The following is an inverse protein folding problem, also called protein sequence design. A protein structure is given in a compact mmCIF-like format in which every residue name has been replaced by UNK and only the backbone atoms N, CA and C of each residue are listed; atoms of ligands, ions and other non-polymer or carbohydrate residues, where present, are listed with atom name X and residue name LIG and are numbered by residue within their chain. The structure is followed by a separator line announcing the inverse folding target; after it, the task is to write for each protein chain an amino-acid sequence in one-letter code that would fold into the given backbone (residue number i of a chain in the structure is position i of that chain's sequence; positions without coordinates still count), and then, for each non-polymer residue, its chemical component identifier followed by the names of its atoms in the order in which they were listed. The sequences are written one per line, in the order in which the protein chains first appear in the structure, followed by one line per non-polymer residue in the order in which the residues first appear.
data_IF_905593877600
#
_entry.id   IF_905593877600
#
_cell.length_a   1.000
_cell.length_b   1.000
_cell.length_c   1.000
_cell.angle_alpha   90.00
_cell.angle_beta   90.00
_cell.angle_gamma   90.00
#
_symmetry.space_group_name_H-M   'P 1'
#
loop_
_entity.id
_entity.type
_entity.pdbx_description
1 polymer ?
#
# COMPACT_ATOMS: atom_id res chain seq x y z
N UNK A 1 5.86 -12.59 19.96
CA UNK A 1 6.77 -12.70 19.68
C UNK A 1 6.07 -11.90 18.35
N UNK A 2 4.86 -11.63 17.52
CA UNK A 2 4.76 -10.96 16.46
C UNK A 2 4.33 -9.29 16.76
N UNK A 3 3.49 -9.40 17.69
CA UNK A 3 3.23 -8.20 18.29
C UNK A 3 3.75 -7.87 19.05
N UNK A 4 4.73 -8.42 19.54
CA UNK A 4 5.71 -7.34 20.66
C UNK A 4 6.82 -6.83 19.70
N UNK A 5 6.99 -7.22 18.81
CA UNK A 5 8.06 -6.31 17.53
C UNK A 5 6.75 -5.16 16.69
N UNK A 6 5.87 -5.15 16.93
CA UNK A 6 4.80 -4.07 16.04
C UNK A 6 4.70 -2.94 17.11
N UNK A 7 5.22 -3.31 18.72
CA UNK A 7 5.04 -1.91 19.02
C UNK A 7 6.63 -1.29 19.08
N UNK A 8 7.96 -1.89 18.77
CA UNK A 8 8.92 -1.42 18.55
C UNK A 8 9.00 -0.82 16.84
N UNK A 9 8.47 -1.41 15.90
CA UNK A 9 8.98 -0.99 14.41
C UNK A 9 7.73 0.38 14.41
N UNK A 10 8.66 0.71 13.42
CA UNK A 10 8.15 2.06 12.91
C UNK A 10 7.63 1.75 10.99
N UNK A 11 8.01 1.01 10.52
CA UNK A 11 7.53 0.60 9.56
C UNK A 11 6.78 -1.15 9.49
N UNK A 12 5.63 -1.03 8.83
CA UNK A 12 5.23 -2.69 8.52
C UNK A 12 4.98 -2.40 7.05
N UNK A 13 5.43 -3.64 6.50
CA UNK A 13 4.88 -4.53 5.01
C UNK A 13 4.29 -5.60 5.34
N UNK A 14 2.85 -6.09 4.82
CA UNK A 14 1.96 -6.82 5.68
C UNK A 14 1.60 -7.60 4.31
N UNK A 15 2.14 -8.90 4.20
CA UNK A 15 1.93 -9.76 2.78
C UNK A 15 0.56 -10.47 3.15
N UNK A 16 -0.40 -10.47 2.07
CA UNK A 16 -1.53 -11.33 1.99
C UNK A 16 -1.36 -12.85 1.46
N UNK A 17 -1.64 -13.96 1.81
CA UNK A 17 -1.64 -15.19 1.30
C UNK A 17 -2.74 -15.22 0.50
N UNK A 18 -3.93 -15.00 0.63
CA UNK A 18 -4.78 -14.93 -0.03
C UNK A 18 -4.53 -14.15 -1.44
N UNK A 19 -3.72 -13.14 -1.74
CA UNK A 19 -2.99 -12.24 -2.99
C UNK A 19 -2.08 -13.21 -3.88
N UNK A 20 -1.23 -13.32 -2.50
CA UNK A 20 -0.75 -14.90 -3.24
C UNK A 20 -1.14 -16.29 -4.06
N UNK A 21 -1.70 -16.98 -3.55
CA UNK A 21 -2.79 -17.86 -3.96
C UNK A 21 -3.13 -17.80 -5.16
N UNK A 22 -3.80 -16.43 -5.74
CA UNK A 22 -4.04 -16.10 -6.90
C UNK A 22 -3.27 -15.50 -7.60
N UNK A 23 -2.00 -15.91 -7.46
CA UNK A 23 -0.67 -15.47 -8.00
C UNK A 23 -0.63 -13.89 -8.85
N UNK A 24 -1.29 -13.25 -7.78
CA UNK A 24 -1.14 -11.51 -7.99
C UNK A 24 0.54 -11.54 -7.12
N UNK A 25 1.17 -10.54 -7.51
CA UNK A 25 2.69 -10.47 -7.13
C UNK A 25 2.54 -8.37 -7.47
N UNK A 26 3.49 -7.83 -6.47
CA UNK A 26 3.73 -7.75 -5.33
C UNK A 26 2.67 -8.03 -3.92
N UNK A 27 2.00 -9.69 -3.24
CA UNK A 27 1.39 -9.65 -2.16
C UNK A 27 0.95 -8.95 -1.66
N UNK A 28 0.80 -7.99 -1.53
CA UNK A 28 1.05 -6.52 -0.01
C UNK A 28 -0.54 -6.44 -0.11
N UNK A 29 -0.55 -6.27 1.22
CA UNK A 29 -1.76 -5.89 2.07
C UNK A 29 -1.60 -4.44 1.94
N UNK A 30 -1.95 -3.76 1.41
CA UNK A 30 -1.75 -2.08 1.32
C UNK A 30 -2.73 -1.15 2.42
N UNK A 31 -3.94 -2.18 2.88
CA UNK A 31 -4.83 -1.38 4.06
C UNK A 31 -3.59 -1.55 5.68
N UNK A 32 -2.95 -2.80 5.74
CA UNK A 32 -2.80 -3.15 6.81
C UNK A 32 -0.73 -2.75 6.95
N UNK A 33 -0.50 -2.59 5.56
CA UNK A 33 0.74 -1.79 5.43
C UNK A 33 1.27 -0.16 5.40
N UNK A 34 1.97 0.51 6.28
CA UNK A 34 2.34 1.48 6.24
C UNK A 34 3.49 1.77 7.48
N UNK A 35 3.74 3.36 7.47
CA UNK A 35 5.11 3.76 8.27
C UNK A 35 4.24 4.80 9.14
N UNK A 36 4.46 4.64 10.69
CA UNK A 36 4.82 5.78 11.21
C UNK A 36 5.27 7.31 10.98
N UNK A 37 4.93 8.40 10.67
CA UNK A 37 5.29 9.85 10.60
C UNK A 37 5.69 9.57 9.26
N UNK A 38 5.19 9.51 8.37
CA UNK A 38 5.18 9.17 6.69
C UNK A 38 5.25 10.33 6.46
N UNK A 39 4.86 11.56 7.05
CA UNK A 39 4.82 12.89 6.92
C UNK A 39 6.25 13.55 6.68
N UNK A 40 7.02 12.76 7.65
CA UNK A 40 8.72 13.64 7.47
C UNK A 40 9.44 12.56 5.97
N UNK A 41 8.92 11.60 5.66
CA UNK A 41 9.75 10.67 4.80
C UNK A 41 9.35 11.26 3.33
N UNK A 42 7.63 11.63 2.91
CA UNK A 42 7.72 12.16 1.84
C UNK A 42 6.89 13.64 1.43
N UNK A 43 6.96 14.31 0.31
CA UNK A 43 6.26 15.52 -0.11
C UNK A 43 4.74 15.32 0.62
N UNK A 44 4.31 16.86 1.19
CA UNK A 44 3.11 16.99 1.63
C UNK A 44 2.09 16.77 0.09
N UNK A 45 2.50 16.61 -0.95
CA UNK A 45 1.69 16.58 -1.79
C UNK A 45 1.19 15.55 -2.42
N UNK A 46 2.64 14.84 -2.46
CA UNK A 46 2.62 13.23 -2.56
C UNK A 46 1.62 12.69 -1.53
N UNK A 47 1.66 12.61 -0.31
CA UNK A 47 1.37 12.43 0.86
C UNK A 47 -0.13 12.74 0.61
N UNK A 48 -0.88 13.51 -0.12
CA UNK A 48 -2.36 13.90 -0.09
C UNK A 48 -2.96 13.37 -1.38
N UNK A 49 -2.06 12.77 -2.53
CA UNK A 49 -2.39 12.01 -3.15
C UNK A 49 -2.41 10.52 -2.88
N UNK A 50 -1.35 10.25 -1.87
CA UNK A 50 -1.53 8.75 -1.78
C UNK A 50 -2.53 8.50 -0.49
N UNK A 51 -2.95 9.30 0.42
CA UNK A 51 -3.94 8.88 1.04
C UNK A 51 -5.70 9.34 0.69
N UNK A 52 -5.76 10.10 -0.83
CA UNK A 52 -6.56 10.24 -1.37
C UNK A 52 -6.97 9.03 -2.34
N UNK A 53 -5.82 7.82 -2.82
CA UNK A 53 -5.38 6.90 -3.00
C UNK A 53 -6.19 6.06 -2.05
N UNK A 54 -5.42 5.34 -0.96
CA UNK A 54 -6.04 4.73 0.00
C UNK A 54 -7.44 5.12 0.13
N UNK A 55 -7.81 6.24 0.39
CA UNK A 55 -9.41 6.53 0.72
C UNK A 55 -10.00 5.89 -0.37
N UNK A 56 -9.64 6.10 -1.60
CA UNK A 56 -10.88 5.25 -2.88
C UNK A 56 -10.62 3.90 -3.01
N UNK A 57 -9.66 3.31 -2.42
CA UNK A 57 -9.45 1.73 -2.40
C UNK A 57 -10.11 1.45 -1.23
N UNK A 58 -10.68 2.06 -0.15
CA UNK A 58 -11.06 1.81 1.12
C UNK A 58 -12.61 0.70 0.72
N UNK A 59 -13.24 0.75 -0.38
CA UNK A 59 -14.64 0.22 -0.24
C UNK A 59 -14.27 -1.43 -1.37
N UNK A 60 -12.99 -1.41 -1.51
CA UNK A 60 -12.45 -2.47 -2.11
C UNK A 60 -12.18 -3.63 -0.92
N UNK A 61 -12.15 -5.34 -1.29
CA UNK A 61 -10.86 -5.99 -0.34
C UNK A 61 -9.59 -5.70 -1.27
N UNK A 62 -8.69 -6.52 -0.42
CA UNK A 62 -7.14 -6.21 -0.48
C UNK A 62 -6.85 -6.77 -1.60
N UNK A 63 -7.39 -7.53 -2.18
CA UNK A 63 -7.40 -8.47 -3.33
C UNK A 63 -7.59 -7.05 -4.82
N UNK A 64 -9.04 -7.44 -4.89
CA UNK A 64 -9.42 -5.63 -5.81
C UNK A 64 -8.30 -4.48 -5.50
N UNK A 65 -8.05 -3.84 -4.52
CA UNK A 65 -7.15 -2.56 -4.26
C UNK A 65 -5.75 -3.01 -4.87
N UNK A 66 -5.32 -4.36 -4.38
CA UNK A 66 -3.74 -4.57 -5.55
C UNK A 66 -4.20 -4.85 -6.71
N UNK A 67 -5.04 -5.51 -7.33
CA UNK A 67 -5.09 -5.35 -8.80
C UNK A 67 -5.29 -4.49 -9.43
N UNK A 68 -6.46 -3.00 -9.05
CA UNK A 68 -6.42 -2.04 -9.33
C UNK A 68 -4.98 -1.12 -9.27
N UNK A 69 -4.55 -1.16 -8.08
CA UNK A 69 -3.18 -0.31 -8.18
C UNK A 69 -2.60 -0.79 -9.16
N UNK A 70 -2.25 -2.39 -9.15
CA UNK A 70 -1.37 -2.66 -10.12
C UNK A 70 -1.79 -2.26 -11.86
N UNK A 71 -3.05 -2.20 -12.24
CA UNK A 71 -3.39 -2.05 -13.13
C UNK A 71 -3.16 -0.23 -13.48
N UNK A 72 -3.13 0.69 -12.70
CA UNK A 72 -2.87 2.05 -12.88
C UNK A 72 -0.99 2.18 -12.74
N UNK A 73 -0.61 1.03 -12.17
CA UNK A 73 1.00 1.79 -12.19
C UNK A 73 1.96 1.15 -13.41
N UNK A 74 1.33 -0.03 -13.87
CA UNK A 74 1.32 -0.67 -15.25
C UNK A 74 0.93 0.15 -16.02
N UNK A 75 0.76 1.41 -16.13
CA UNK A 75 -0.03 2.10 -17.52
C UNK A 75 0.68 3.72 -16.99
N UNK A 76 2.15 3.60 -16.60
CA UNK A 76 2.80 5.03 -16.09
C UNK A 76 3.98 4.30 -16.14
N UNK A 77 5.14 4.99 -15.91
CA UNK A 77 6.53 4.76 -16.32
C UNK A 77 7.44 4.57 -14.64
N UNK A 78 6.54 5.92 -14.21
CA UNK A 78 7.19 6.50 -12.83
C UNK A 78 6.10 6.44 -11.55
N UNK A 79 6.18 6.93 -10.59
CA UNK A 79 5.35 7.12 -9.58
C UNK A 79 4.91 8.12 -9.46
N UNK A 80 5.91 9.57 -10.02
CA UNK A 80 5.46 10.45 -10.39
C UNK A 80 4.58 11.27 -11.36
N UNK A 81 4.40 10.37 -12.33
CA UNK A 81 3.49 9.97 -13.44
C UNK A 81 2.13 9.64 -13.34
N UNK A 82 2.35 8.60 -12.52
CA UNK A 82 0.91 7.98 -11.47
C UNK A 82 0.33 9.02 -10.30
N UNK A 83 1.08 9.66 -10.07
CA UNK A 83 0.37 9.98 -8.38
C UNK A 83 0.09 11.73 -9.16
#
# INVERSE_FOLDING_TARGET
IFEEFKGTGNMEIVLDRRISDRRMYPAIDVFRSGTRREELLVAEEEREKVVLLRRYMTQMNAFEAMEFLLKQIKGTKTNEEFL
#
